data_IF_352976207664
#
_entry.id   IF_352976207664
#
_cell.length_a   1.000
_cell.length_b   1.000
_cell.length_c   1.000
_cell.angle_alpha   90.00
_cell.angle_beta   90.00
_cell.angle_gamma   90.00
#
_symmetry.space_group_name_H-M   'P 1'
#
loop_
_entity.id
_entity.type
_entity.pdbx_description
1 polymer ?
#
# COMPACT_ATOMS: atom_id res chain seq x y z
N UNK A 1 -19.13 14.34 -7.58
CA UNK A 1 -18.73 13.62 -8.54
C UNK A 1 -18.23 12.25 -7.83
N UNK A 2 -19.12 11.15 -7.37
CA UNK A 2 -18.63 10.07 -6.50
C UNK A 2 -18.36 8.99 -7.71
N UNK A 3 -16.22 8.48 -7.86
CA UNK A 3 -16.54 7.46 -8.96
C UNK A 3 -16.94 6.01 -8.31
N UNK A 4 -17.96 5.63 -8.99
CA UNK A 4 -18.29 4.35 -8.64
C UNK A 4 -17.35 3.45 -9.62
N UNK A 5 -16.64 2.33 -8.75
CA UNK A 5 -15.67 1.86 -9.24
C UNK A 5 -17.05 0.32 -9.85
N UNK A 6 -16.99 0.35 -10.77
CA UNK A 6 -18.22 -0.36 -12.02
C UNK A 6 -17.70 -2.04 -11.08
N UNK A 7 -18.59 -3.39 -11.05
CA UNK A 7 -17.95 -4.54 -10.49
C UNK A 7 -17.13 -5.35 -11.27
N UNK A 8 -15.91 -4.78 -11.30
CA UNK A 8 -15.25 -5.68 -12.09
C UNK A 8 -13.74 -5.04 -12.14
N UNK A 9 -13.64 -3.40 -12.46
CA UNK A 9 -12.56 -2.79 -12.04
C UNK A 9 -11.53 -2.83 -11.27
N UNK A 10 -10.16 -3.54 -10.84
CA UNK A 10 -9.22 -3.52 -10.20
C UNK A 10 -9.08 -1.74 -10.03
N UNK A 11 -8.69 -1.98 -8.29
CA UNK A 11 -8.38 -0.37 -8.00
C UNK A 11 -6.92 -0.09 -8.65
N UNK A 12 -7.13 1.09 -9.25
CA UNK A 12 -5.19 1.80 -10.09
C UNK A 12 -4.53 2.06 -9.35
N UNK A 13 -5.20 2.38 -8.10
CA UNK A 13 -4.20 2.44 -6.58
C UNK A 13 -3.35 1.02 -6.49
N UNK A 14 -4.07 0.17 -5.94
CA UNK A 14 -3.97 -1.12 -6.26
C UNK A 14 -2.72 -2.06 -6.99
N UNK A 15 -3.52 -1.63 -8.60
CA UNK A 15 -2.11 -1.70 -9.47
C UNK A 15 -1.09 -1.46 -9.82
N UNK A 16 -1.06 0.01 -9.10
CA UNK A 16 0.14 1.11 -9.36
C UNK A 16 0.95 0.88 -8.21
N UNK A 17 0.32 0.30 -6.88
CA UNK A 17 0.91 -0.64 -5.85
C UNK A 17 1.71 -2.24 -6.26
N UNK A 18 1.29 -2.99 -6.97
CA UNK A 18 1.30 -4.22 -7.51
C UNK A 18 2.57 -4.40 -8.00
N UNK A 19 2.34 -3.47 -9.50
CA UNK A 19 3.54 -3.01 -10.23
C UNK A 19 4.80 -2.56 -9.67
N UNK A 20 4.85 -1.70 -8.85
CA UNK A 20 6.17 -1.09 -7.88
C UNK A 20 7.33 -2.14 -8.27
N UNK A 21 8.67 -2.10 -8.35
CA UNK A 21 9.55 -3.24 -8.22
C UNK A 21 10.65 -3.10 -6.95
N UNK A 22 9.85 -2.32 -6.22
CA UNK A 22 10.56 -2.62 -4.75
C UNK A 22 9.86 -1.99 -3.95
N UNK A 23 9.83 -1.91 -2.74
CA UNK A 23 9.45 -1.35 -1.42
C UNK A 23 9.33 0.01 -1.47
N UNK A 24 10.75 1.22 -1.91
CA UNK A 24 10.73 2.35 -1.97
C UNK A 24 9.82 2.94 -2.86
N UNK A 25 9.33 2.34 -4.17
CA UNK A 25 8.39 3.09 -4.81
C UNK A 25 7.00 2.31 -4.06
N UNK A 26 6.64 1.66 -3.86
CA UNK A 26 5.31 0.99 -2.78
C UNK A 26 5.50 2.31 -1.74
N UNK A 27 5.93 2.54 -1.68
CA UNK A 27 6.25 3.24 -0.13
C UNK A 27 5.67 4.76 -0.84
N UNK A 28 6.09 5.52 -2.03
CA UNK A 28 6.22 6.49 -2.47
C UNK A 28 4.64 6.52 -2.75
N UNK A 29 3.95 5.86 -3.47
CA UNK A 29 2.54 5.53 -3.75
C UNK A 29 1.78 5.38 -2.29
N UNK A 30 2.01 4.91 -1.62
CA UNK A 30 1.58 5.29 -0.52
C UNK A 30 1.24 7.06 0.20
N UNK A 31 2.14 7.49 0.04
CA UNK A 31 2.62 8.41 0.43
C UNK A 31 2.05 9.82 -0.71
N UNK A 32 1.78 9.33 -1.67
CA UNK A 32 0.98 10.18 -2.96
C UNK A 32 -0.37 10.46 -2.98
N UNK A 33 -0.78 8.90 -1.81
CA UNK A 33 -2.15 8.35 -2.25
C UNK A 33 -2.52 9.39 -0.93
N UNK A 34 -3.84 10.53 -1.39
CA UNK A 34 -4.44 10.45 -0.18
C UNK A 34 -5.54 10.01 0.64
N UNK A 35 -5.60 10.07 1.43
CA UNK A 35 -5.97 9.32 2.58
C UNK A 35 -7.71 9.08 2.60
N UNK A 36 -8.35 9.71 1.98
CA UNK A 36 -10.13 9.60 1.72
C UNK A 36 -9.89 8.38 0.26
N UNK A 37 -8.90 8.39 -0.49
CA UNK A 37 -9.02 7.02 -1.25
C UNK A 37 -8.74 5.78 -0.98
N UNK A 38 -8.28 5.32 0.24
CA UNK A 38 -8.39 4.00 0.83
C UNK A 38 -9.68 4.10 1.50
N UNK A 39 -9.52 2.63 1.36
CA UNK A 39 -10.56 1.93 2.35
C UNK A 39 -10.18 0.57 2.51
N UNK A 40 -10.65 -0.17 3.45
CA UNK A 40 -10.47 -1.60 4.43
C UNK A 40 -9.78 -2.61 3.12
N UNK A 41 -10.70 -2.23 1.86
CA UNK A 41 -10.11 -3.57 1.58
C UNK A 41 -8.76 -3.29 0.63
N UNK A 42 -8.61 -2.24 0.00
CA UNK A 42 -7.47 -1.44 -0.47
C UNK A 42 -6.84 -2.05 0.51
N UNK A 43 -6.59 -1.70 1.76
CA UNK A 43 -5.07 -1.66 2.22
C UNK A 43 -4.90 -3.42 2.78
N UNK A 44 -6.14 -4.25 2.80
CA UNK A 44 -5.96 -5.69 2.74
C UNK A 44 -5.42 -6.07 1.84
N UNK A 45 -5.44 -6.13 0.89
CA UNK A 45 -4.90 -6.34 -0.76
C UNK A 45 -3.97 -6.02 -0.95
N UNK A 46 -3.11 -4.70 -0.49
CA UNK A 46 -1.91 -4.32 -0.46
C UNK A 46 -1.07 -5.30 1.20
N UNK A 47 -1.32 -4.78 1.89
CA UNK A 47 -1.20 -5.85 2.76
C UNK A 47 -0.70 -7.22 3.33
N UNK A 48 -1.58 -8.21 2.00
CA UNK A 48 -1.77 -9.40 1.59
C UNK A 48 -0.63 -9.44 0.56
N UNK A 49 -0.55 -8.47 -0.22
CA UNK A 49 0.28 -8.61 -1.56
C UNK A 49 2.03 -8.67 -0.89
N UNK A 50 2.32 -7.84 0.22
CA UNK A 50 3.76 -8.07 0.87
C UNK A 50 4.06 -9.07 2.28
N UNK A 51 2.97 -9.87 2.47
CA UNK A 51 2.76 -10.87 3.24
C UNK A 51 3.08 -10.24 4.89
N UNK A 52 2.17 -9.14 5.34
CA UNK A 52 1.64 -8.27 5.97
C UNK A 52 0.31 -8.86 6.20
N UNK A 53 -0.15 -8.56 8.04
CA UNK A 53 -1.39 -8.07 8.50
C UNK A 53 -1.42 -7.12 8.88
N UNK A 54 -2.73 -6.14 8.65
CA UNK A 54 -2.73 -5.14 9.26
C UNK A 54 -3.86 -4.84 10.22
N UNK A 55 -3.86 -4.74 11.59
CA UNK A 55 -4.84 -5.08 12.30
C UNK A 55 -5.84 -4.12 12.20
N UNK A 56 -7.19 -4.68 12.56
CA UNK A 56 -8.68 -3.81 12.33
C UNK A 56 -8.61 -2.31 13.04
N UNK A 57 -8.93 -1.37 12.63
CA UNK A 57 -8.66 0.08 13.07
C UNK A 57 -9.43 1.54 12.20
N UNK A 58 -9.15 2.51 12.64
CA UNK A 58 -9.75 3.47 12.12
C UNK A 58 -8.56 3.62 10.32
N UNK A 59 -9.63 3.97 9.33
CA UNK A 59 -8.37 4.16 7.97
C UNK A 59 -7.08 4.96 7.73
N UNK A 60 -7.14 5.98 9.14
CA UNK A 60 -5.70 6.72 8.57
C UNK A 60 -4.54 6.06 9.83
N UNK A 61 -4.92 5.27 11.06
CA UNK A 61 -4.13 4.64 11.77
C UNK A 61 -4.21 3.26 10.58
N UNK A 62 -4.55 2.53 10.17
CA UNK A 62 -4.26 1.28 9.69
C UNK A 62 -3.68 1.59 8.37
N UNK A 63 -3.59 2.75 7.38
CA UNK A 63 -2.71 3.22 6.18
C UNK A 63 -1.58 3.38 7.25
N UNK A 64 -1.49 4.01 8.28
CA UNK A 64 -0.20 4.78 8.57
C UNK A 64 0.81 3.16 9.06
N UNK A 65 0.23 2.32 9.66
CA UNK A 65 1.09 0.77 9.85
C UNK A 65 1.16 -0.26 8.86
N UNK A 66 0.76 0.49 7.47
CA UNK A 66 1.11 -0.46 6.35
C UNK A 66 2.08 0.68 5.85
N UNK A 67 2.15 1.99 5.85
CA UNK A 67 3.27 2.75 5.68
C UNK A 67 4.47 2.39 6.49
N UNK A 68 4.45 2.09 7.73
CA UNK A 68 5.32 1.81 8.61
C UNK A 68 6.37 0.23 8.42
N UNK A 69 5.12 -0.40 7.83
CA UNK A 69 5.86 -2.18 7.27
C UNK A 69 6.60 -2.02 6.13
N UNK A 70 6.30 -1.04 4.80
CA UNK A 70 6.67 -1.06 3.58
C UNK A 70 8.36 -0.03 4.07
N UNK A 71 8.06 0.75 4.40
CA UNK A 71 9.40 1.63 4.89
C UNK A 71 10.34 0.91 5.56
N UNK A 72 9.71 -0.29 6.48
CA UNK A 72 10.95 -0.97 7.67
C UNK A 72 11.29 -1.61 6.07
N UNK A 73 10.72 -2.60 5.14
CA UNK A 73 11.34 -3.88 4.01
C UNK A 73 11.69 -3.05 3.44
N UNK A 74 11.76 -1.66 2.72
CA UNK A 74 12.95 -0.68 1.64
C UNK A 74 14.03 -0.64 2.32
N UNK A 75 13.95 0.05 3.94
CA UNK A 75 15.50 -0.22 4.39
C UNK A 75 16.18 -1.41 4.22
N UNK A 76 15.63 -2.92 3.99
CA UNK A 76 16.57 -3.88 4.30
C UNK A 76 16.21 -4.45 3.07
N UNK A 77 15.89 -3.70 1.73
CA UNK A 77 16.16 -4.22 0.33
C UNK A 77 17.68 -3.18 0.35
N UNK A 78 17.88 -1.79 0.77
CA UNK A 78 18.78 -1.20 0.27
C UNK A 78 20.16 -1.77 1.17
N UNK A 79 20.05 -2.53 1.88
CA UNK A 79 20.73 -2.99 2.42
C UNK A 79 21.38 -4.32 2.03
N UNK A 80 21.03 -4.97 1.65
CA UNK A 80 21.26 -5.92 0.67
C UNK A 80 21.55 -5.90 -1.31
N UNK A 81 21.62 -4.93 -1.29
CA UNK A 81 22.26 -4.75 -2.35
C UNK A 81 23.11 -3.51 -2.36
N UNK A 82 23.95 -3.52 -0.84
CA UNK A 82 25.43 -3.21 -0.99
C UNK A 82 26.56 -3.98 -1.38
N UNK A 83 26.59 -4.18 -2.00
CA UNK A 83 28.02 -5.01 -2.40
C UNK A 83 29.35 -4.35 -3.11
#
# INVERSE_FOLDING_TARGET
MGNVYEDGEINPILLEFLDADCFEDKYKILVATPIMDFDNLLIDNMASSIDVVIEDGEIEDRVQDLKNCVRTRSRYETMRLRR
#
